data_IF_213398552190
#
_entry.id   IF_213398552190
#
_cell.length_a   1.000
_cell.length_b   1.000
_cell.length_c   1.000
_cell.angle_alpha   90.00
_cell.angle_beta   90.00
_cell.angle_gamma   90.00
#
_symmetry.space_group_name_H-M   'P 1'
#
loop_
_entity.id
_entity.type
_entity.pdbx_description
1 polymer ?
#
# COMPACT_ATOMS: atom_id res chain seq x y z
N UNK A 1 -32.66 10.68 -0.66
CA UNK A 1 -32.56 9.36 -1.83
C UNK A 1 -31.77 9.64 -2.47
N UNK A 2 -30.74 9.27 -2.24
CA UNK A 2 -29.62 8.75 -3.01
C UNK A 2 -29.52 7.33 -4.09
N UNK A 3 -30.24 7.24 -5.34
CA UNK A 3 -29.57 5.92 -5.88
C UNK A 3 -28.20 6.27 -6.16
N UNK A 4 -27.66 4.57 -5.88
CA UNK A 4 -26.90 3.81 -5.96
C UNK A 4 -26.79 3.18 -7.44
N UNK A 5 -26.18 4.32 -8.38
CA UNK A 5 -26.01 3.17 -9.66
C UNK A 5 -25.27 2.08 -9.52
N UNK A 6 -25.46 0.81 -9.09
CA UNK A 6 -24.77 -0.38 -9.04
C UNK A 6 -23.67 -0.89 -10.69
N UNK A 7 -23.36 -0.15 -11.24
CA UNK A 7 -22.54 -1.08 -12.76
C UNK A 7 -22.25 -2.44 -12.43
N UNK A 8 -23.10 -3.28 -12.90
CA UNK A 8 -22.72 -4.96 -12.68
C UNK A 8 -22.24 -4.95 -14.30
N UNK A 9 -20.60 -5.44 -14.16
CA UNK A 9 -19.91 -5.70 -15.27
C UNK A 9 -20.41 -7.05 -15.82
N UNK A 10 -21.52 -7.90 -16.29
CA UNK A 10 -21.95 -9.20 -16.63
C UNK A 10 -20.44 -9.76 -17.58
N UNK A 11 -19.88 -10.41 -16.93
CA UNK A 11 -18.93 -11.44 -18.31
C UNK A 11 -19.33 -12.46 -18.36
N UNK A 12 -19.87 -12.57 -19.51
CA UNK A 12 -21.00 -13.70 -20.32
C UNK A 12 -19.18 -14.66 -20.32
N UNK A 13 -19.87 -15.88 -19.91
CA UNK A 13 -19.16 -17.32 -20.53
C UNK A 13 -19.79 -17.84 -21.19
N UNK A 14 -19.12 -17.49 -22.89
CA UNK A 14 -19.52 -18.96 -24.16
C UNK A 14 -18.55 -19.55 -23.15
N UNK A 15 -19.11 -21.04 -23.39
CA UNK A 15 -19.20 -22.09 -23.05
C UNK A 15 -19.35 -22.89 -24.12
N UNK A 16 -18.36 -22.66 -25.37
CA UNK A 16 -18.47 -23.36 -26.74
C UNK A 16 -17.40 -24.81 -26.28
N UNK A 17 -18.15 -25.78 -26.37
CA UNK A 17 -17.33 -27.61 -26.53
C UNK A 17 -17.52 -28.05 -27.70
N UNK A 18 -15.93 -27.88 -27.84
CA UNK A 18 -15.33 -28.06 -29.31
C UNK A 18 -13.99 -29.40 -28.12
N UNK A 19 -14.88 -30.70 -28.00
CA UNK A 19 -13.69 -31.77 -28.15
C UNK A 19 -12.80 -32.11 -28.82
N UNK A 20 -11.34 -31.34 -28.94
CA UNK A 20 -10.36 -31.60 -29.62
C UNK A 20 -9.37 -32.42 -28.96
N UNK A 21 -9.02 -33.59 -29.32
CA UNK A 21 -7.73 -34.79 -28.91
C UNK A 21 -6.23 -33.80 -28.93
N UNK A 22 -5.97 -33.28 -28.06
CA UNK A 22 -4.51 -32.20 -28.00
C UNK A 22 -3.96 -33.55 -26.73
N UNK A 23 -2.87 -33.79 -28.11
CA UNK A 23 -1.41 -34.71 -27.44
C UNK A 23 -0.89 -33.71 -26.80
N UNK A 24 -0.87 -34.16 -25.37
CA UNK A 24 -0.38 -33.88 -24.29
C UNK A 24 1.43 -33.13 -24.17
N UNK A 25 1.73 -32.37 -25.37
CA UNK A 25 3.23 -32.13 -25.03
C UNK A 25 2.72 -31.38 -23.55
N UNK A 26 3.38 -32.13 -22.57
CA UNK A 26 3.67 -31.22 -21.45
C UNK A 26 4.97 -30.19 -21.30
N UNK A 27 4.63 -28.88 -21.89
CA UNK A 27 5.67 -27.96 -21.70
C UNK A 27 5.85 -27.62 -20.15
N UNK A 28 7.48 -27.54 -20.13
CA UNK A 28 7.50 -28.11 -18.58
C UNK A 28 7.73 -25.94 -18.55
N UNK A 29 6.79 -25.78 -17.36
CA UNK A 29 6.90 -24.39 -17.14
C UNK A 29 7.66 -24.57 -16.21
N UNK A 30 8.80 -24.26 -16.40
CA UNK A 30 10.20 -23.56 -15.91
C UNK A 30 9.53 -22.23 -15.28
N UNK A 31 9.50 -22.12 -14.43
CA UNK A 31 9.44 -21.14 -13.61
C UNK A 31 10.38 -20.67 -12.86
N UNK A 32 11.48 -19.53 -13.53
CA UNK A 32 12.30 -18.68 -13.51
C UNK A 32 12.76 -18.35 -11.90
N UNK A 33 13.20 -19.07 -10.91
CA UNK A 33 12.63 -18.30 -9.77
C UNK A 33 13.70 -17.35 -9.61
N UNK A 34 13.18 -15.93 -9.75
CA UNK A 34 13.80 -14.79 -9.63
C UNK A 34 14.28 -14.84 -8.03
N UNK A 35 15.63 -15.16 -7.97
CA UNK A 35 16.17 -14.75 -6.51
C UNK A 35 15.82 -13.19 -6.29
N UNK A 36 15.30 -13.13 -4.90
CA UNK A 36 14.71 -11.87 -4.84
C UNK A 36 15.77 -11.43 -3.72
N UNK A 37 16.09 -10.07 -4.33
CA UNK A 37 17.18 -9.87 -3.41
C UNK A 37 16.48 -8.41 -2.33
N UNK A 38 16.19 -9.06 -1.39
CA UNK A 38 16.00 -8.30 -0.23
C UNK A 38 16.26 -6.85 0.42
N UNK A 39 17.47 -6.68 -0.15
CA UNK A 39 18.50 -5.92 0.56
C UNK A 39 19.03 -4.80 -1.28
N UNK A 40 18.43 -4.67 -1.89
CA UNK A 40 18.72 -3.79 -3.35
C UNK A 40 19.34 -2.67 -3.10
N UNK A 41 20.75 -2.54 -2.68
CA UNK A 41 21.38 -1.50 -2.15
C UNK A 41 21.50 -0.34 -3.23
N UNK A 42 21.37 -1.33 -4.33
CA UNK A 42 21.97 -0.18 -5.73
C UNK A 42 20.50 0.47 -5.93
N UNK A 43 19.25 0.13 -5.58
CA UNK A 43 18.36 0.84 -6.10
C UNK A 43 18.42 2.64 -5.71
N UNK A 44 17.76 3.11 -6.27
CA UNK A 44 17.75 4.56 -5.75
C UNK A 44 16.62 5.18 -4.92
N UNK A 45 16.51 6.04 -4.52
CA UNK A 45 15.74 6.37 -3.44
C UNK A 45 15.71 7.54 -3.50
N UNK A 46 14.12 8.33 -3.18
CA UNK A 46 13.96 9.56 -3.31
C UNK A 46 13.32 9.71 -2.02
N UNK A 47 13.41 9.28 -0.96
CA UNK A 47 13.08 9.22 0.29
C UNK A 47 13.98 9.96 1.04
N UNK A 48 15.53 8.78 1.04
CA UNK A 48 16.72 9.65 1.31
C UNK A 48 17.69 10.58 0.78
N UNK A 49 17.64 10.95 -0.59
CA UNK A 49 17.61 11.64 -1.03
C UNK A 49 17.06 11.87 -2.86
N UNK A 50 17.44 13.36 -3.05
CA UNK A 50 16.73 13.95 -4.23
C UNK A 50 17.76 14.38 -5.33
N UNK A 51 18.85 13.92 -4.77
CA UNK A 51 19.99 13.16 -5.79
C UNK A 51 20.22 12.19 -6.84
N UNK A 52 19.18 11.46 -6.81
CA UNK A 52 19.10 9.68 -7.68
C UNK A 52 20.48 8.98 -6.63
N UNK A 53 20.48 9.29 -5.44
CA UNK A 53 21.53 8.37 -5.00
C UNK A 53 21.06 6.77 -4.89
N UNK A 54 21.85 6.03 -4.82
CA UNK A 54 22.06 4.39 -4.36
C UNK A 54 21.18 4.74 -2.91
N UNK A 55 20.55 3.27 -2.29
CA UNK A 55 20.10 3.18 -1.36
C UNK A 55 21.92 3.57 -0.81
N UNK A 56 22.54 2.40 -1.27
CA UNK A 56 24.26 2.38 -0.41
C UNK A 56 25.22 3.67 -0.33
N UNK A 57 24.80 4.46 -1.35
CA UNK A 57 25.38 5.85 -0.99
C UNK A 57 24.84 7.27 -0.54
N UNK A 58 23.32 6.69 -0.18
CA UNK A 58 22.77 7.41 0.73
C UNK A 58 23.08 7.55 2.25
N UNK A 59 23.51 8.67 2.77
CA UNK A 59 24.19 8.67 3.95
C UNK A 59 23.01 9.03 4.99
N UNK A 60 22.24 8.24 5.02
CA UNK A 60 20.63 7.73 5.82
C UNK A 60 20.36 6.56 5.98
N UNK A 61 19.88 5.61 7.00
CA UNK A 61 19.17 4.62 7.13
C UNK A 61 17.68 4.53 6.59
N UNK A 62 18.18 3.95 4.96
CA UNK A 62 17.11 4.15 4.04
C UNK A 62 16.57 2.35 3.58
N UNK A 63 15.36 1.78 4.26
CA UNK A 63 14.83 0.49 3.80
C UNK A 63 13.75 0.91 2.26
N UNK A 64 14.01 -0.05 1.53
CA UNK A 64 13.14 -0.63 0.69
C UNK A 64 12.65 -1.81 0.50
N UNK A 65 11.78 -1.86 -0.07
CA UNK A 65 10.78 -3.00 -0.16
C UNK A 65 9.69 -2.43 -1.61
N UNK A 66 10.52 -3.51 -2.56
CA UNK A 66 9.66 -3.69 -3.90
C UNK A 66 8.89 -4.23 -3.88
N UNK A 67 7.92 -4.46 -4.87
CA UNK A 67 6.31 -5.35 -5.59
C UNK A 67 6.75 -6.91 -5.31
N UNK A 68 8.02 -7.61 -5.73
CA UNK A 68 8.27 -8.49 -5.99
C UNK A 68 8.45 -9.23 -4.62
N UNK A 69 8.96 -8.24 -3.97
CA UNK A 69 9.32 -8.88 -1.69
C UNK A 69 7.50 -8.44 -1.46
N UNK A 70 7.31 -7.35 -1.68
CA UNK A 70 5.39 -7.45 -1.30
C UNK A 70 4.36 -8.44 -1.99
N UNK A 71 4.72 -8.79 -2.69
CA UNK A 71 3.94 -10.37 -3.36
C UNK A 71 4.34 -11.46 -2.77
N UNK A 72 6.08 -11.18 -2.65
CA UNK A 72 6.27 -13.12 -2.41
C UNK A 72 6.02 -13.49 -0.76
N UNK A 73 5.88 -12.34 -0.15
CA UNK A 73 5.47 -12.08 1.28
C UNK A 73 4.34 -12.40 2.00
N UNK A 74 3.15 -12.11 0.91
CA UNK A 74 1.71 -11.43 0.96
C UNK A 74 1.21 -10.45 1.89
N UNK A 75 2.26 -8.81 1.64
CA UNK A 75 1.61 -7.93 2.09
C UNK A 75 0.59 -7.39 1.32
N UNK A 76 -0.47 -7.46 2.12
CA UNK A 76 -1.72 -6.85 1.42
C UNK A 76 -1.75 -4.96 1.67
N UNK A 77 -1.22 -4.83 2.60
CA UNK A 77 -0.95 -3.50 3.44
C UNK A 77 0.11 -2.58 3.22
N UNK A 78 0.46 -1.14 2.94
CA UNK A 78 1.63 -0.70 3.88
C UNK A 78 2.00 -1.14 4.59
N UNK A 79 1.10 -1.23 5.62
CA UNK A 79 0.99 -1.50 7.48
C UNK A 79 1.78 -3.08 7.88
N UNK A 80 1.35 -3.74 6.64
CA UNK A 80 2.03 -5.04 6.82
C UNK A 80 3.35 -5.45 6.33
N UNK A 81 3.73 -4.40 5.45
CA UNK A 81 5.07 -4.57 5.11
C UNK A 81 6.52 -3.55 5.76
N UNK A 82 5.51 -2.52 6.31
CA UNK A 82 6.62 -1.53 7.10
C UNK A 82 6.89 -2.52 8.40
N UNK A 83 5.63 -3.19 8.62
CA UNK A 83 6.12 -3.67 10.56
C UNK A 83 6.56 -4.54 10.39
N UNK A 84 7.27 -5.47 9.14
CA UNK A 84 7.84 -6.74 8.98
C UNK A 84 9.64 -5.87 9.16
N UNK A 85 9.41 -4.61 9.17
CA UNK A 85 11.50 -4.28 9.24
C UNK A 85 11.65 -4.05 10.54
N UNK A 86 13.23 -4.95 11.04
CA UNK A 86 13.76 -4.86 12.24
C UNK A 86 13.75 -3.13 13.14
N UNK A 87 12.97 -3.24 14.04
CA UNK A 87 12.87 -1.86 14.90
C UNK A 87 11.42 -1.10 14.55
N UNK A 88 10.40 -1.65 13.48
CA UNK A 88 9.66 -0.41 13.17
C UNK A 88 8.41 -1.59 13.57
N UNK A 89 7.51 -0.93 14.50
CA UNK A 89 6.19 -1.29 14.66
C UNK A 89 4.61 -0.17 13.83
N UNK A 90 3.72 -1.02 13.59
CA UNK A 90 2.53 -0.52 13.27
C UNK A 90 1.18 -0.98 13.52
N UNK A 91 0.50 0.15 13.56
CA UNK A 91 -0.82 -0.14 13.95
C UNK A 91 -1.36 -0.72 15.17
N UNK A 92 -1.92 0.97 15.79
CA UNK A 92 -2.30 0.60 17.42
C UNK A 92 -3.64 -0.26 17.30
N UNK A 93 -4.31 0.22 16.58
CA UNK A 93 -5.67 -0.35 16.40
C UNK A 93 -6.50 -0.89 14.96
N UNK A 94 -7.16 -1.69 14.48
CA UNK A 94 -7.59 -1.33 12.72
C UNK A 94 -8.10 0.18 12.19
N UNK A 95 -8.65 0.72 13.68
CA UNK A 95 -9.00 2.34 12.73
C UNK A 95 -7.84 3.20 12.37
N UNK A 96 -6.38 2.59 12.66
CA UNK A 96 -5.57 3.60 12.86
C UNK A 96 -4.41 2.55 12.27
N UNK A 97 -4.36 2.15 11.33
CA UNK A 97 -3.19 1.11 10.49
C UNK A 97 -1.99 1.64 10.59
N UNK A 98 -1.68 2.68 9.84
CA UNK A 98 -0.94 3.75 9.50
C UNK A 98 -0.03 4.32 10.61
N UNK A 99 -0.29 4.11 11.97
CA UNK A 99 0.41 4.55 12.95
C UNK A 99 1.53 3.69 13.87
N UNK A 100 2.66 4.25 12.88
CA UNK A 100 3.80 3.81 12.88
C UNK A 100 5.33 4.19 14.22
N UNK A 101 5.77 3.37 14.61
CA UNK A 101 6.62 3.85 15.34
C UNK A 101 7.97 3.41 15.41
N UNK A 102 9.59 3.89 15.92
CA UNK A 102 10.61 3.68 14.94
C UNK A 102 11.27 4.32 15.79
N UNK A 103 12.72 4.06 16.54
CA UNK A 103 13.64 4.15 16.94
C UNK A 103 13.11 4.67 18.09
N UNK A 104 12.05 4.70 19.15
CA UNK A 104 11.39 5.26 19.66
C UNK A 104 10.96 6.53 19.71
N UNK A 105 10.60 7.04 18.20
CA UNK A 105 9.64 7.80 17.77
C UNK A 105 8.38 7.16 17.59
N UNK A 106 7.38 8.07 17.86
CA UNK A 106 5.80 7.21 16.87
C UNK A 106 5.01 8.58 16.45
N UNK A 107 3.97 8.57 16.50
CA UNK A 107 2.58 8.96 16.12
C UNK A 107 3.41 10.70 15.08
N UNK A 108 2.98 11.42 15.63
CA UNK A 108 3.24 13.12 14.65
C UNK A 108 4.69 12.98 14.17
N UNK A 109 5.47 12.44 15.11
CA UNK A 109 7.14 12.37 14.64
C UNK A 109 7.57 11.35 13.04
N UNK A 110 6.47 10.79 12.98
CA UNK A 110 6.82 10.04 11.74
C UNK A 110 6.27 10.56 11.04
N UNK A 111 6.21 10.69 8.95
CA UNK A 111 5.32 11.03 8.48
C UNK A 111 5.42 10.57 7.46
N UNK A 112 3.99 10.10 6.98
CA UNK A 112 3.83 9.20 5.85
C UNK A 112 3.59 10.40 4.31
N UNK A 113 4.11 9.55 3.22
CA UNK A 113 4.23 10.00 2.02
C UNK A 113 3.80 9.37 0.65
N UNK A 114 3.32 9.95 -0.27
CA UNK A 114 2.55 8.80 -1.46
C UNK A 114 3.39 9.75 -2.20
N UNK A 115 4.24 9.40 -3.25
CA UNK A 115 5.42 9.75 -4.45
C UNK A 115 6.07 10.74 -3.74
N UNK A 116 6.45 11.06 -2.85
CA UNK A 116 7.09 12.13 -2.37
C UNK A 116 5.82 13.60 -1.97
N UNK A 117 4.76 13.09 -1.77
CA UNK A 117 3.73 13.92 -1.55
C UNK A 117 3.17 13.57 -0.25
N UNK A 118 3.53 14.87 0.54
CA UNK A 118 2.90 14.87 1.99
C UNK A 118 1.46 14.41 2.33
N UNK A 119 0.89 13.25 2.94
CA UNK A 119 -0.10 12.98 3.28
C UNK A 119 -0.61 12.82 4.78
N UNK A 120 0.41 13.13 5.40
CA UNK A 120 0.47 13.85 6.89
C UNK A 120 1.43 12.90 8.11
N UNK A 121 0.96 13.29 9.24
CA UNK A 121 1.56 12.44 10.39
C UNK A 121 1.00 11.28 10.53
N UNK A 122 1.69 9.91 10.62
CA UNK A 122 1.68 8.47 10.74
C UNK A 122 0.02 8.50 11.65
N UNK A 123 -0.05 9.15 13.03
CA UNK A 123 -1.12 9.29 13.60
C UNK A 123 -2.66 9.38 12.92
N UNK A 124 -2.47 10.59 12.10
CA UNK A 124 -3.48 11.00 11.15
C UNK A 124 -3.77 10.80 9.88
N UNK A 125 -3.08 9.51 9.39
CA UNK A 125 -2.92 9.01 8.10
C UNK A 125 -3.52 7.38 8.76
N UNK A 126 -5.01 7.23 8.24
CA UNK A 126 -5.34 6.45 9.20
C UNK A 126 -6.17 5.54 7.80
N UNK A 127 -5.18 5.42 6.72
CA UNK A 127 -5.48 4.23 5.66
C UNK A 127 -4.57 3.22 5.44
N UNK A 128 -5.20 2.11 5.66
CA UNK A 128 -4.25 0.75 5.25
C UNK A 128 -3.06 1.05 3.99
N UNK A 129 -3.56 1.72 3.33
CA UNK A 129 -2.85 1.47 1.62
C UNK A 129 -2.40 0.21 1.41
N UNK A 130 -3.08 -0.05 0.19
CA UNK A 130 -2.94 -1.29 -0.43
C UNK A 130 -1.59 -1.35 -1.08
N UNK A 131 -1.04 -2.55 -1.55
CA UNK A 131 0.12 -3.01 -1.61
C UNK A 131 0.66 -3.21 -3.25
N UNK A 132 -0.40 -3.60 -4.25
CA UNK A 132 -0.81 -3.94 -5.52
C UNK A 132 -0.42 -3.06 -6.15
N UNK A 133 -1.24 -1.21 -6.12
CA UNK A 133 -0.95 -0.24 -6.71
C UNK A 133 1.07 0.38 -6.69
N UNK A 134 1.53 -0.10 -6.05
CA UNK A 134 2.81 -0.03 -5.66
C UNK A 134 3.97 -0.52 -5.76
N UNK A 135 4.98 0.13 -6.83
CA UNK A 135 6.46 -0.21 -6.81
C UNK A 135 7.13 -0.47 -5.67
N UNK A 136 6.83 -0.15 -4.98
CA UNK A 136 7.94 -0.41 -3.73
C UNK A 136 7.42 1.27 -2.84
N UNK A 137 8.06 0.25 -1.33
CA UNK A 137 8.24 1.42 -0.35
C UNK A 137 9.30 1.75 0.49
N UNK A 138 9.67 2.97 0.85
CA UNK A 138 10.49 3.61 1.09
C UNK A 138 10.90 3.78 2.20
N UNK A 139 11.50 3.54 3.36
CA UNK A 139 11.12 3.72 4.81
C UNK A 139 12.80 4.20 5.34
N UNK A 140 12.75 5.46 5.43
CA UNK A 140 13.90 6.42 6.20
C UNK A 140 13.40 6.16 7.42
N UNK A 141 14.67 6.13 8.56
CA UNK A 141 14.30 6.13 9.83
C UNK A 141 15.81 6.92 10.17
N UNK A 142 15.01 8.15 11.07
CA UNK A 142 15.60 9.15 11.46
C UNK A 142 15.33 10.79 11.05
N UNK A 143 15.94 11.53 11.17
CA UNK A 143 15.16 12.52 10.81
C UNK A 143 15.48 13.05 9.03
N UNK A 144 14.38 13.04 8.72
CA UNK A 144 14.13 13.86 7.55
C UNK A 144 13.84 15.30 7.05
N UNK A 145 13.66 16.18 7.87
CA UNK A 145 13.15 17.41 7.85
C UNK A 145 13.78 18.40 6.72
N UNK A 146 15.13 17.95 6.55
CA UNK A 146 15.87 18.92 5.66
C UNK A 146 14.87 18.48 3.93
N UNK A 147 14.77 16.98 3.99
CA UNK A 147 13.61 16.72 2.50
C UNK A 147 12.39 16.81 2.88
N UNK A 148 11.88 16.49 3.37
CA UNK A 148 10.50 16.47 3.74
C UNK A 148 9.72 17.58 3.96
N UNK A 149 10.32 18.60 4.59
CA UNK A 149 9.64 19.54 5.93
C UNK A 149 9.32 18.85 7.83
N UNK A 150 8.46 19.94 7.40
CA UNK A 150 7.92 19.96 9.28
C UNK A 150 7.57 18.42 10.03
N UNK A 151 8.03 18.35 11.05
CA UNK A 151 7.54 16.93 11.68
C UNK A 151 8.23 15.62 11.18
N UNK A 152 9.11 15.42 10.18
CA UNK A 152 10.08 14.42 10.29
C UNK A 152 11.33 14.30 11.32
N UNK A 153 10.76 14.23 12.68
CA UNK A 153 12.15 13.74 13.43
C UNK A 153 12.53 12.15 13.46
N UNK A 154 11.15 10.89 13.38
CA UNK A 154 11.72 9.59 13.98
C UNK A 154 11.94 9.11 12.26
N UNK A 155 11.24 9.84 11.50
CA UNK A 155 11.13 8.99 10.17
C UNK A 155 10.15 9.43 9.36
N UNK A 156 10.30 8.60 7.98
CA UNK A 156 9.27 8.78 6.71
C UNK A 156 8.88 7.28 5.92
N UNK A 157 7.96 7.35 5.83
CA UNK A 157 7.38 5.92 5.53
C UNK A 157 6.66 6.92 4.05
N UNK A 158 7.08 6.39 2.73
CA UNK A 158 7.21 6.71 1.45
C UNK A 158 6.34 5.36 0.25
N UNK A 159 5.16 5.75 0.17
CA UNK A 159 5.03 4.47 -0.69
C UNK A 159 4.68 5.14 -2.26
N UNK A 160 5.70 4.29 -3.14
CA UNK A 160 5.68 4.58 -4.66
C UNK A 160 4.79 3.55 -5.41
N UNK A 161 4.13 4.69 -6.14
CA UNK A 161 3.00 4.07 -7.20
C UNK A 161 3.49 3.45 -7.93
N UNK A 162 3.50 2.54 -9.06
CA UNK A 162 3.39 1.69 -10.31
C UNK A 162 3.00 3.15 -11.10
N UNK A 163 4.06 2.82 -12.01
CA UNK A 163 4.39 4.08 -13.10
C UNK A 163 4.28 3.59 -14.69
N UNK A 164 3.99 4.31 -15.81
CA UNK A 164 4.34 3.78 -16.73
C UNK A 164 5.90 3.62 -17.31
N UNK A 165 6.34 2.93 -18.04
CA UNK A 165 7.73 2.57 -18.56
C UNK A 165 7.58 2.28 -19.65
N UNK A 166 8.83 2.85 -20.61
CA UNK A 166 9.10 2.55 -22.29
C UNK A 166 9.77 1.07 -22.63
N UNK A 167 8.83 0.43 -22.10
CA UNK A 167 8.74 -1.50 -21.87
C UNK A 167 7.62 -1.92 -21.62
N UNK A 168 7.08 -2.53 -22.53
CA UNK A 168 6.13 -3.90 -22.40
C UNK A 168 5.85 -4.31 -21.09
N UNK A 169 5.49 -4.42 -20.03
CA UNK A 169 5.00 -5.57 -18.80
C UNK A 169 3.89 -6.12 -19.30
N UNK A 170 3.88 -7.65 -18.33
CA UNK A 170 3.14 -8.38 -18.61
C UNK A 170 1.92 -7.98 -17.90
N UNK A 171 0.63 -8.31 -18.17
CA UNK A 171 -0.50 -7.74 -17.36
C UNK A 171 -0.16 -9.07 -15.81
N UNK A 172 -0.50 -7.96 -14.93
CA UNK A 172 -0.42 -8.70 -13.48
C UNK A 172 -1.72 -8.89 -13.24
N UNK A 173 -2.01 -9.71 -12.46
CA UNK A 173 -3.20 -10.38 -12.02
C UNK A 173 -3.12 -10.74 -10.23
N UNK A 174 -4.24 -10.44 -9.24
CA UNK A 174 -4.04 -10.81 -7.89
C UNK A 174 -5.61 -10.80 -8.25
N UNK A 175 -5.66 -12.48 -7.56
CA UNK A 175 -7.14 -12.90 -6.40
C UNK A 175 -7.16 -13.66 -5.30
N UNK A 176 -7.55 -13.15 -4.02
CA UNK A 176 -7.33 -13.57 -3.04
C UNK A 176 -8.57 -13.73 -2.41
N UNK A 177 -9.03 -14.27 -1.34
CA UNK A 177 -10.26 -14.77 -0.84
C UNK A 177 -9.59 -15.88 0.37
N UNK A 178 -10.29 -15.51 1.54
CA UNK A 178 -9.85 -15.98 3.25
C UNK A 178 -11.21 -15.50 4.03
N UNK A 179 -10.09 -16.23 5.15
CA UNK A 179 -11.75 -15.71 6.76
C UNK A 179 -12.06 -14.47 6.59
N UNK A 180 -13.58 -14.58 7.01
CA UNK A 180 -13.86 -13.37 7.37
C UNK A 180 -14.78 -12.59 6.09
N UNK A 181 -14.85 -13.21 5.27
CA UNK A 181 -15.60 -12.72 3.62
C UNK A 181 -14.46 -12.32 3.18
N UNK A 182 -13.00 -11.87 3.68
CA UNK A 182 -11.85 -10.95 3.37
C UNK A 182 -11.30 -11.43 1.43
N UNK A 183 -11.96 -10.50 0.68
CA UNK A 183 -11.26 -10.60 -0.60
C UNK A 183 -10.35 -9.45 -1.07
N UNK A 184 -9.67 -9.88 -1.86
CA UNK A 184 -8.77 -8.78 -2.91
C UNK A 184 -8.87 -9.41 -4.20
N UNK A 185 -9.06 -8.22 -4.74
CA UNK A 185 -8.49 -8.20 -6.55
C UNK A 185 -7.94 -7.40 -7.09
N UNK A 186 -7.12 -7.69 -7.96
CA UNK A 186 -6.05 -6.78 -8.83
C UNK A 186 -5.74 -6.87 -10.25
N UNK A 187 -5.52 -6.25 -11.04
CA UNK A 187 -5.39 -6.18 -12.32
C UNK A 187 -4.25 -4.30 -12.87
N UNK A 188 -3.77 -4.81 -13.42
CA UNK A 188 -2.54 -3.92 -14.17
C UNK A 188 -1.93 -4.73 -14.62
N UNK A 189 -1.21 -3.49 -15.99
CA UNK A 189 -0.26 -3.60 -16.97
C UNK A 189 -0.27 -2.91 -17.67
N UNK A 190 1.32 -2.29 -17.95
CA UNK A 190 1.74 -1.25 -19.29
C UNK A 190 1.65 -2.02 -20.28
N UNK A 191 1.28 -0.62 -21.18
CA UNK A 191 1.07 -1.07 -22.90
C UNK A 191 1.81 0.04 -23.14
N UNK A 192 2.24 0.09 -25.08
CA UNK A 192 2.14 1.07 -25.81
C UNK A 192 1.34 1.17 -26.46
N UNK A 193 1.10 2.71 -26.25
CA UNK A 193 -0.16 3.42 -27.52
C UNK A 193 -0.03 3.44 -28.27
N UNK A 194 1.64 4.18 -28.56
CA UNK A 194 1.98 4.77 -30.10
C UNK A 194 3.30 4.77 -29.84
N UNK A 195 4.35 5.57 -30.58
CA UNK A 195 5.84 5.01 -31.04
C UNK A 195 6.82 5.65 -30.00
N UNK A 196 5.78 6.39 -29.01
CA UNK A 196 7.02 7.55 -27.85
C UNK A 196 5.99 7.81 -26.93
N UNK A 197 4.91 6.55 -26.63
CA UNK A 197 3.72 7.06 -25.14
C UNK A 197 3.40 5.49 -24.88
N UNK A 198 3.71 5.33 -23.73
CA UNK A 198 3.08 4.23 -22.63
C UNK A 198 2.10 4.77 -21.78
N UNK A 199 1.34 3.39 -21.87
CA UNK A 199 -0.02 3.71 -20.53
C UNK A 199 0.07 2.63 -19.32
N UNK A 200 0.28 2.76 -18.49
CA UNK A 200 0.14 1.75 -17.41
C UNK A 200 -1.21 2.22 -16.09
N UNK A 201 -1.92 1.12 -16.06
CA UNK A 201 -3.02 0.89 -15.47
C UNK A 201 -3.33 -0.02 -14.25
N UNK A 202 -3.20 0.45 -12.99
CA UNK A 202 -3.52 -0.37 -11.91
C UNK A 202 -4.98 -0.50 -10.95
N UNK A 203 -6.09 -1.27 -11.10
CA UNK A 203 -6.73 -1.24 -10.13
C UNK A 203 -6.74 -2.57 -8.79
N UNK A 204 -7.41 -2.21 -7.96
CA UNK A 204 -7.64 -3.10 -6.77
C UNK A 204 -8.61 -2.66 -5.87
N UNK A 205 -9.50 -3.77 -5.39
CA UNK A 205 -10.40 -3.27 -4.68
C UNK A 205 -10.02 -4.62 -3.68
N UNK A 206 -10.04 -4.48 -2.43
CA UNK A 206 -10.41 -5.01 -1.26
C UNK A 206 -11.84 -4.94 -0.73
N UNK A 207 -12.33 -6.22 0.13
CA UNK A 207 -12.79 -6.18 1.33
C UNK A 207 -13.18 -6.90 2.49
N UNK A 208 -13.94 -7.09 3.39
CA UNK A 208 -13.61 -8.60 3.95
C UNK A 208 -14.92 -7.92 5.27
N UNK A 209 -15.81 -8.37 6.26
CA UNK A 209 -16.66 -8.25 6.82
C UNK A 209 -16.00 -8.03 8.36
N UNK A 210 -14.57 -8.32 8.65
CA UNK A 210 -13.84 -8.07 9.62
C UNK A 210 -14.31 -9.45 10.71
N UNK A 211 -13.28 -9.08 11.84
CA UNK A 211 -13.18 -10.32 12.91
C UNK A 211 -13.91 -9.85 14.20
N UNK A 212 -14.48 -8.22 14.28
CA UNK A 212 -15.67 -7.58 14.53
C UNK A 212 -17.00 -7.14 14.85
N UNK A 213 -17.79 -7.49 14.93
CA UNK A 213 -19.60 -6.83 14.45
C UNK A 213 -18.32 -5.16 14.22
N UNK A 214 -19.67 -5.11 12.71
CA UNK A 214 -19.65 -3.77 12.31
C UNK A 214 -17.58 -3.40 12.09
N UNK A 215 -17.39 -4.29 11.33
CA UNK A 215 -16.05 -3.86 10.98
C UNK A 215 -15.60 -4.11 9.72
N UNK A 216 -16.02 -3.56 9.01
CA UNK A 216 -16.22 -3.78 7.09
C UNK A 216 -15.90 -2.86 6.41
N UNK A 217 -14.39 -3.34 6.25
CA UNK A 217 -13.16 -2.37 5.61
C UNK A 217 -13.28 -2.96 3.99
N UNK A 218 -13.74 -1.72 3.52
CA UNK A 218 -13.49 -1.88 1.77
C UNK A 218 -12.57 -0.71 1.46
N UNK A 219 -11.98 -1.08 0.19
CA UNK A 219 -11.06 -0.13 -0.48
C UNK A 219 -10.85 -0.40 -2.07
N UNK A 220 -10.99 0.65 -2.56
CA UNK A 220 -10.94 1.00 -4.23
C UNK A 220 -9.78 1.60 -4.09
N UNK A 221 -8.86 1.21 -5.53
CA UNK A 221 -7.45 2.09 -5.62
C UNK A 221 -7.36 1.59 -7.06
N UNK A 222 -7.51 2.62 -8.00
CA UNK A 222 -7.24 3.08 -9.46
C UNK A 222 -6.23 3.98 -9.17
N UNK A 223 -5.19 3.18 -10.28
CA UNK A 223 -4.03 4.33 -10.44
C UNK A 223 -3.55 4.51 -12.07
N UNK A 224 -3.33 5.33 -12.36
CA UNK A 224 -3.05 5.25 -14.10
C UNK A 224 -1.96 6.45 -14.35
N UNK A 225 -0.73 5.97 -15.29
CA UNK A 225 0.31 6.92 -15.43
C UNK A 225 0.60 7.04 -17.10
N UNK A 226 0.85 7.91 -17.68
CA UNK A 226 1.38 7.98 -18.80
C UNK A 226 2.23 8.60 -18.95
N UNK A 227 3.18 7.86 -19.96
CA UNK A 227 4.59 8.83 -20.23
C UNK A 227 4.60 8.71 -21.49
N UNK A 228 4.92 10.20 -21.98
CA UNK A 228 5.16 10.55 -23.42
C UNK A 228 6.71 10.47 -23.19
N UNK A 229 7.34 10.03 -23.86
CA UNK A 229 8.42 10.84 -24.62
C UNK A 229 8.37 11.66 -25.67
N UNK A 230 8.67 12.93 -25.49
CA UNK A 230 8.71 13.71 -26.32
C UNK A 230 9.73 13.94 -27.68
N UNK A 231 10.40 13.89 -27.21
CA UNK A 231 11.87 13.31 -27.63
C UNK A 231 12.82 12.82 -26.91
N UNK A 232 14.37 12.68 -27.86
CA UNK A 232 15.21 11.48 -27.00
C UNK A 232 15.98 12.36 -25.33
N UNK A 233 15.44 13.68 -25.08
CA UNK A 233 15.60 14.55 -24.58
C UNK A 233 14.83 14.88 -23.64
N UNK A 234 13.77 14.78 -23.35
CA UNK A 234 12.52 15.39 -23.20
C UNK A 234 11.37 14.36 -23.03
N UNK A 235 11.16 13.81 -21.59
CA UNK A 235 9.89 13.19 -21.41
C UNK A 235 8.78 13.95 -20.16
N UNK A 236 7.47 13.90 -20.81
CA UNK A 236 6.52 13.96 -19.22
C UNK A 236 5.46 12.99 -19.67
N UNK A 237 5.21 12.93 -17.77
CA UNK A 237 4.78 12.21 -16.95
C UNK A 237 3.57 12.58 -16.51
N UNK A 238 1.83 12.14 -17.24
CA UNK A 238 0.66 12.18 -16.15
C UNK A 238 0.71 11.10 -14.95
N UNK A 239 0.59 11.21 -13.66
CA UNK A 239 -0.22 10.28 -13.00
C UNK A 239 -1.04 10.72 -12.23
N UNK A 240 -1.98 10.09 -12.08
CA UNK A 240 -3.50 9.63 -11.63
C UNK A 240 -3.60 8.99 -10.69
N UNK A 241 -3.98 8.71 -9.06
CA UNK A 241 -4.44 8.32 -8.03
C UNK A 241 -5.19 8.56 -7.48
N UNK A 242 -5.93 7.51 -7.92
CA UNK A 242 -7.56 7.51 -7.30
C UNK A 242 -7.78 6.24 -6.04
N UNK A 243 -8.38 6.97 -4.38
CA UNK A 243 -8.66 6.00 -3.62
C UNK A 243 -9.72 6.05 -3.17
N UNK A 244 -10.40 5.50 -2.69
CA UNK A 244 -12.14 5.56 -2.59
C UNK A 244 -12.08 4.38 -0.81
N UNK A 245 -11.94 4.99 0.36
CA UNK A 245 -12.02 3.86 1.36
C UNK A 245 -12.43 4.19 1.81
N UNK A 246 -13.47 2.78 2.96
CA UNK A 246 -14.29 2.71 3.83
C UNK A 246 -13.64 2.06 5.21
N UNK A 247 -13.23 2.57 6.28
CA UNK A 247 -12.32 2.31 7.15
C UNK A 247 -12.67 1.16 8.58
N UNK A 248 -12.16 0.50 8.54
CA UNK A 248 -12.71 -0.24 9.86
C UNK A 248 -12.92 0.68 11.05
N UNK A 249 -13.69 0.78 11.53
CA UNK A 249 -14.09 1.74 12.56
C UNK A 249 -14.47 0.84 13.95
N UNK A 250 -13.07 0.62 14.09
CA UNK A 250 -12.46 -0.70 15.53
C UNK A 250 -11.65 -0.28 15.95
N UNK A 251 -11.19 0.54 17.11
CA UNK A 251 -10.31 1.16 17.80
C UNK A 251 -9.71 0.47 19.25
N UNK A 252 -10.35 -1.54 19.29
CA UNK A 252 -9.68 -2.13 20.13
C UNK A 252 -11.00 -2.32 21.15
N UNK A 253 -10.65 -3.13 21.67
CA UNK A 253 -11.70 -4.13 22.79
C UNK A 253 -11.32 -3.39 24.48
N UNK A 254 -12.59 -2.69 24.94
CA UNK A 254 -11.91 -2.13 26.00
C UNK A 254 -11.49 -2.71 27.00
N UNK A 255 -10.45 -2.54 27.83
CA UNK A 255 -9.68 -3.61 29.04
C UNK A 255 -11.40 -3.13 30.44
N UNK A 256 -11.58 -4.06 31.16
CA UNK A 256 -12.46 -3.85 32.17
C UNK A 256 -11.55 -4.39 33.68
N UNK A 257 -12.46 -3.66 35.11
CA UNK A 257 -12.01 -4.57 35.56
C UNK A 257 -11.81 -6.48 36.13
N UNK A 258 -10.97 -6.82 36.32
CA UNK A 258 -11.30 -8.03 36.99
C UNK A 258 -11.91 -8.63 37.35
N UNK A 259 -12.76 -8.12 38.70
CA UNK A 259 -13.92 -8.64 39.12
C UNK A 259 -15.22 -8.31 38.77
N UNK A 260 -15.19 -7.09 37.29
CA UNK A 260 -16.66 -7.09 36.76
C UNK A 260 -16.41 -7.37 34.98
N UNK A 261 -15.69 -8.06 34.74
CA UNK A 261 -15.39 -8.98 33.97
C UNK A 261 -16.21 -10.68 33.89
N UNK A 262 -17.50 -11.00 33.04
CA UNK A 262 -17.99 -11.95 32.90
C UNK A 262 -17.16 -13.22 32.70
N UNK A 263 -16.06 -12.94 31.78
CA UNK A 263 -15.55 -14.19 31.31
C UNK A 263 -13.81 -13.39 31.32
N UNK A 264 -12.84 -13.37 32.53
CA UNK A 264 -12.00 -12.23 32.26
C UNK A 264 -10.69 -13.63 31.39
N UNK A 265 -9.64 -13.07 30.75
CA UNK A 265 -8.67 -13.83 30.19
C UNK A 265 -8.13 -14.24 30.66
N UNK A 266 -7.81 -15.28 30.94
CA UNK A 266 -6.71 -15.68 31.41
C UNK A 266 -5.19 -15.60 31.20
N UNK A 267 -3.87 -14.60 31.65
CA UNK A 267 -2.30 -14.74 31.21
C UNK A 267 -2.55 -13.82 30.59
N UNK A 268 -3.46 -12.83 30.54
CA UNK A 268 -3.63 -11.65 29.69
C UNK A 268 -2.44 -10.31 30.71
N UNK A 269 -1.91 -9.61 30.24
CA UNK A 269 -0.91 -8.88 30.89
C UNK A 269 -2.04 -7.36 31.44
N UNK A 270 -2.34 -7.66 32.65
CA UNK A 270 -3.36 -6.51 33.52
C UNK A 270 -2.25 -5.37 33.51
N UNK A 271 -2.75 -4.05 33.29
CA UNK A 271 -2.30 -2.88 33.67
C UNK A 271 -2.22 -3.08 35.87
N UNK A 272 -1.23 -2.10 35.99
CA UNK A 272 -1.11 -2.33 37.15
C UNK A 272 -2.51 -1.88 38.38
N UNK A 273 -3.67 -1.37 37.58
CA UNK A 273 -5.07 -1.26 37.82
C UNK A 273 -5.93 -2.50 38.19
N UNK A 274 -5.32 -3.91 37.78
CA UNK A 274 -5.99 -5.00 37.38
C UNK A 274 -7.02 -5.30 36.75
N UNK A 275 -6.92 -4.56 35.61
CA UNK A 275 -7.96 -4.66 34.01
C UNK A 275 -7.59 -5.63 33.70
N UNK A 276 -8.72 -6.31 32.91
CA UNK A 276 -8.44 -7.29 31.75
C UNK A 276 -9.40 -7.83 30.45
N UNK A 277 -9.33 -7.92 29.68
CA UNK A 277 -10.03 -8.19 28.32
C UNK A 277 -11.20 -9.14 29.03
N UNK A 278 -12.31 -9.06 28.60
CA UNK A 278 -13.51 -10.15 28.86
C UNK A 278 -13.86 -10.64 27.60
N UNK A 279 -13.57 -11.79 27.63
CA UNK A 279 -13.94 -12.90 26.31
C UNK A 279 -15.14 -12.98 25.50
N UNK A 280 -15.83 -12.54 26.55
CA UNK A 280 -17.35 -12.54 26.07
C UNK A 280 -17.63 -10.80 25.09
N UNK A 281 -16.49 -9.87 25.27
CA UNK A 281 -16.90 -8.77 24.65
C UNK A 281 -15.79 -8.70 23.46
N UNK A 282 -14.93 -9.57 23.33
CA UNK A 282 -13.59 -8.98 22.09
C UNK A 282 -13.86 -9.43 20.70
N UNK A 283 -14.98 -9.71 20.43
CA UNK A 283 -15.68 -9.60 19.00
C UNK A 283 -16.96 -8.44 18.91
N UNK A 284 -17.07 -7.43 19.84
CA UNK A 284 -18.18 -6.26 19.89
C UNK A 284 -17.47 -5.22 19.34
N UNK A 285 -17.93 -4.26 18.63
CA UNK A 285 -17.65 -3.29 18.09
C UNK A 285 -18.54 -2.10 19.01
N UNK A 286 -17.60 -1.30 19.96
CA UNK A 286 -18.40 -0.51 20.99
C UNK A 286 -18.19 0.58 20.37
N UNK A 287 -17.93 1.18 19.13
CA UNK A 287 -18.50 2.61 18.73
C UNK A 287 -19.86 2.44 18.53
N UNK A 288 -20.27 3.82 18.32
CA UNK A 288 -21.64 4.52 17.65
C UNK A 288 -21.96 3.55 16.26
N UNK A 289 -23.33 3.05 16.37
CA UNK A 289 -23.60 2.10 15.40
C UNK A 289 -23.62 3.21 13.71
N UNK A 290 -23.77 3.93 14.16
CA UNK A 290 -23.91 5.00 12.73
C UNK A 290 -22.56 5.45 12.45
N UNK A 291 -21.62 5.18 13.57
CA UNK A 291 -20.05 6.18 12.92
C UNK A 291 -19.61 5.43 11.50
N UNK A 292 -19.09 6.28 10.83
CA UNK A 292 -18.53 5.37 9.55
C UNK A 292 -17.19 6.35 9.27
N UNK A 293 -16.07 6.00 8.80
CA UNK A 293 -14.54 6.18 8.41
C UNK A 293 -14.33 6.19 6.97
N UNK A 294 -15.26 7.24 6.59
CA UNK A 294 -14.70 7.05 4.95
C UNK A 294 -13.94 8.27 4.20
N UNK A 295 -13.03 8.10 3.52
CA UNK A 295 -12.03 8.41 2.73
C UNK A 295 -12.28 8.33 1.05
N UNK A 296 -12.18 9.54 0.47
CA UNK A 296 -11.93 9.72 -0.50
C UNK A 296 -10.42 10.44 -0.87
N UNK A 297 -9.49 9.94 -2.03
CA UNK A 297 -8.14 11.24 -2.42
C UNK A 297 -7.96 10.74 -3.85
N UNK A 298 -7.93 11.73 -4.93
CA UNK A 298 -7.34 12.17 -5.82
C UNK A 298 -6.42 12.91 -5.92
N UNK A 299 -5.14 12.29 -6.26
CA UNK A 299 -3.53 13.12 -6.43
C UNK A 299 -3.56 12.87 -8.04
N UNK A 300 -3.13 14.36 -8.42
CA UNK A 300 -2.56 14.18 -9.79
C UNK A 300 -0.98 14.67 -9.96
N UNK A 301 -0.48 14.31 -10.43
CA UNK A 301 1.07 14.24 -10.77
C UNK A 301 1.70 14.55 -12.28
N UNK A 302 2.48 15.19 -12.60
CA UNK A 302 3.36 15.63 -13.54
C UNK A 302 4.35 15.90 -13.33
N UNK A 303 5.13 14.93 -13.89
CA UNK A 303 6.59 15.20 -13.97
C UNK A 303 7.22 15.43 -15.30
N UNK A 304 8.28 16.34 -15.33
CA UNK A 304 9.19 16.88 -16.60
C UNK A 304 10.73 16.67 -16.28
N UNK A 305 10.81 15.89 -17.28
CA UNK A 305 12.50 15.74 -17.68
C UNK A 305 12.97 15.99 -18.96
N UNK A 306 14.22 16.63 -18.28
CA UNK A 306 14.67 17.62 -19.58
C UNK A 306 15.89 17.75 -19.60
N UNK A 307 16.81 16.75 -20.74
CA UNK A 307 17.95 16.58 -20.27
C UNK A 307 18.56 17.73 -21.41
N UNK A 308 19.02 18.82 -20.94
CA UNK A 308 19.73 20.01 -21.50
C UNK A 308 21.43 20.09 -22.50
N UNK A 309 21.73 18.81 -22.10
CA UNK A 309 23.18 18.25 -22.42
C UNK A 309 23.35 17.00 -21.38
N UNK A 310 24.68 16.62 -21.85
CA UNK A 310 25.55 15.39 -20.95
C UNK A 310 25.56 15.80 -19.54
N UNK A 311 25.38 16.95 -19.70
CA UNK A 311 25.62 17.07 -17.57
C UNK A 311 24.63 17.84 -16.89
N UNK A 312 23.79 17.95 -17.52
CA UNK A 312 22.30 19.05 -17.35
C UNK A 312 21.01 18.61 -17.69
N UNK A 313 20.41 18.28 -16.78
CA UNK A 313 19.15 17.47 -16.16
C UNK A 313 18.69 18.78 -15.93
N UNK A 314 16.91 18.91 -15.54
CA UNK A 314 15.87 19.47 -15.71
C UNK A 314 15.06 18.66 -15.07
N UNK A 315 14.69 18.52 -14.09
CA UNK A 315 13.65 17.50 -13.05
C UNK A 315 13.04 18.45 -12.56
N UNK A 316 11.36 18.22 -12.29
CA UNK A 316 10.55 18.53 -11.59
C UNK A 316 9.77 17.37 -11.20
#
# INVERSE_FOLDING_TARGET
LKTVSTLSLGVVFLAGSAFAQVDRVVEEIVVPGRAIDPLDLNATSSTGSRLGLTVMETPASVELIDSSVMRARGYKSVADAVKSLPGVTSGESPAAPSTFSMRGFSRSSITVLRDGIWLGPANMVMRPQNTFNLDRIEVLRGPGSALHGQGVVGGTVNSVVKRATATEQPIEMLASYGRFGTYQFGVGGNTQLGDSTWLRVDVNQYGSDGYVDRMDPESTNVTASLLWQATEDFDVEFQVDYLDDSLADYWGTPLVPQNSAIKPLDDVVLTSSGETVDKKARFRNFNVRDGRAESDQLLFRMDLSWRLSDNIELAN
#
